data_IF_811016624386
#
_entry.id   IF_811016624386
#
_cell.length_a   1.000
_cell.length_b   1.000
_cell.length_c   1.000
_cell.angle_alpha   90.00
_cell.angle_beta   90.00
_cell.angle_gamma   90.00
#
_symmetry.space_group_name_H-M   'P 1'
#
loop_
_entity.id
_entity.type
_entity.pdbx_description
1 polymer ?
#
# COMPACT_ATOMS: atom_id res chain seq x y z
N UNK A 1 -4.23 17.39 -8.88
CA UNK A 1 -4.22 15.99 -8.51
C UNK A 1 -5.18 14.76 -8.89
N UNK A 2 -4.71 13.59 -9.40
CA UNK A 2 -5.49 12.80 -10.58
C UNK A 2 -4.61 11.41 -9.77
N UNK A 3 -5.59 10.48 -9.85
CA UNK A 3 -5.55 8.99 -8.84
C UNK A 3 -6.61 8.26 -10.23
N UNK A 4 -5.44 7.55 -10.97
CA UNK A 4 -5.60 6.61 -11.97
C UNK A 4 -5.08 4.93 -11.79
N UNK A 5 -5.59 4.74 -12.95
CA UNK A 5 -4.94 3.16 -12.90
C UNK A 5 -3.57 2.89 -13.56
N UNK A 6 -2.44 2.44 -13.02
CA UNK A 6 -1.32 2.59 -13.79
C UNK A 6 -1.39 1.60 -14.61
N UNK A 7 -0.45 2.18 -15.69
CA UNK A 7 0.04 1.40 -16.62
C UNK A 7 1.70 0.98 -17.02
N UNK A 8 2.21 -0.11 -18.12
CA UNK A 8 3.58 -0.40 -17.75
C UNK A 8 4.09 0.50 -18.42
N UNK A 9 3.86 1.97 -18.72
CA UNK A 9 4.57 3.09 -19.12
C UNK A 9 5.20 3.75 -17.59
N UNK A 10 3.88 3.65 -16.33
CA UNK A 10 4.25 3.64 -15.03
C UNK A 10 5.33 3.31 -14.12
N UNK A 11 6.02 1.87 -14.69
CA UNK A 11 6.64 1.01 -13.75
C UNK A 11 7.46 1.92 -13.39
N UNK A 12 8.80 2.70 -14.32
CA UNK A 12 10.17 3.19 -13.58
C UNK A 12 9.80 4.74 -12.54
N UNK A 13 8.29 4.95 -12.60
CA UNK A 13 8.35 5.83 -12.13
C UNK A 13 7.58 5.57 -10.04
N UNK A 14 6.98 3.96 -10.32
CA UNK A 14 6.52 3.51 -9.29
C UNK A 14 7.92 2.96 -8.44
N UNK A 15 8.34 2.14 -9.90
CA UNK A 15 10.36 1.82 -8.79
C UNK A 15 10.35 3.20 -8.13
N UNK A 16 10.40 4.39 -8.13
CA UNK A 16 11.06 5.62 -7.86
C UNK A 16 10.35 5.87 -6.57
N UNK A 17 9.34 5.71 -6.72
CA UNK A 17 8.45 6.30 -5.62
C UNK A 17 8.77 5.04 -4.21
N UNK A 18 8.69 4.04 -4.76
CA UNK A 18 9.29 2.84 -3.76
C UNK A 18 9.89 3.30 -3.26
N UNK A 19 11.34 3.22 -4.20
CA UNK A 19 12.80 3.50 -3.70
C UNK A 19 12.96 4.92 -2.55
N UNK A 20 12.19 6.17 -2.84
CA UNK A 20 12.17 7.25 -2.59
C UNK A 20 11.41 6.91 -0.79
N UNK A 21 10.77 6.19 -0.50
CA UNK A 21 9.57 5.93 0.36
C UNK A 21 10.52 5.16 1.40
N UNK A 22 11.23 3.70 0.73
CA UNK A 22 12.17 2.83 1.49
C UNK A 22 13.31 3.68 1.86
N UNK A 23 14.17 4.55 1.50
CA UNK A 23 14.98 5.01 1.80
C UNK A 23 14.68 6.56 2.85
N UNK A 24 13.78 6.56 2.88
CA UNK A 24 13.57 7.80 3.79
C UNK A 24 12.78 7.09 5.41
N UNK A 25 12.41 5.78 5.11
CA UNK A 25 11.51 5.47 6.08
C UNK A 25 12.24 4.51 7.01
N UNK A 26 12.92 3.90 6.28
CA UNK A 26 13.37 2.36 6.68
C UNK A 26 14.75 2.45 7.08
N UNK A 27 15.40 3.14 7.05
CA UNK A 27 17.01 3.16 7.23
C UNK A 27 17.02 2.57 8.86
N UNK A 28 16.14 3.06 9.42
CA UNK A 28 16.15 2.74 11.13
C UNK A 28 15.43 1.49 11.39
N UNK A 29 14.75 1.20 10.77
CA UNK A 29 13.58 -0.24 10.65
C UNK A 29 14.72 -1.40 10.01
N UNK A 30 15.20 -1.18 8.76
CA UNK A 30 16.01 -2.37 8.24
C UNK A 30 17.37 -2.07 7.94
N UNK A 31 18.41 -3.32 8.31
CA UNK A 31 19.50 -3.16 7.23
C UNK A 31 19.52 -2.62 5.81
N UNK A 32 20.73 -1.99 5.89
CA UNK A 32 20.93 -1.74 4.31
C UNK A 32 20.89 -2.54 3.17
N UNK A 33 21.46 -3.97 3.49
CA UNK A 33 21.43 -5.27 2.95
C UNK A 33 20.00 -5.17 2.50
N UNK A 34 19.27 -5.53 3.34
CA UNK A 34 17.61 -5.98 3.74
C UNK A 34 16.94 -5.03 2.60
N UNK A 35 17.00 -3.35 3.36
CA UNK A 35 16.86 -2.44 2.22
C UNK A 35 16.90 -2.64 1.01
N UNK A 36 18.08 -3.28 0.20
CA UNK A 36 18.01 -3.13 -1.30
C UNK A 36 17.93 -4.12 -1.63
N UNK A 37 17.70 -5.69 -0.64
CA UNK A 37 17.34 -6.86 -1.33
C UNK A 37 16.04 -7.03 -1.70
N UNK A 38 15.07 -6.38 -0.34
CA UNK A 38 14.03 -5.91 -0.96
C UNK A 38 13.13 -4.99 -1.58
N UNK A 39 13.93 -3.94 -1.98
CA UNK A 39 13.09 -2.94 -2.88
C UNK A 39 13.23 -4.14 -4.37
N UNK A 40 15.22 -4.31 -4.83
CA UNK A 40 15.30 -5.63 -5.97
C UNK A 40 14.38 -6.67 -6.06
N UNK A 41 13.70 -7.96 -4.65
CA UNK A 41 13.18 -8.30 -4.92
C UNK A 41 11.69 -7.83 -4.96
N UNK A 42 11.00 -6.86 -4.24
CA UNK A 42 9.82 -7.15 -4.35
C UNK A 42 9.79 -5.77 -5.54
N UNK A 43 10.17 -5.06 -6.18
CA UNK A 43 9.87 -4.02 -7.13
C UNK A 43 10.42 -3.89 -7.98
N UNK A 44 10.66 -4.91 -8.59
CA UNK A 44 11.37 -5.28 -9.88
C UNK A 44 10.63 -4.90 -11.01
N UNK A 45 11.15 -4.73 -12.25
CA UNK A 45 10.12 -4.64 -13.65
C UNK A 45 9.22 -5.64 -13.61
N UNK A 46 9.85 -6.70 -13.99
CA UNK A 46 9.15 -7.60 -13.78
C UNK A 46 7.64 -7.48 -13.12
N UNK A 47 8.05 -7.55 -11.35
CA UNK A 47 7.11 -7.84 -10.80
C UNK A 47 6.05 -7.00 -10.16
N UNK A 48 6.27 -5.62 -11.07
CA UNK A 48 5.40 -4.61 -11.24
C UNK A 48 4.81 -4.55 -12.19
N UNK A 49 5.28 -5.37 -13.47
CA UNK A 49 4.17 -5.33 -14.79
C UNK A 49 3.53 -6.60 -14.65
N UNK A 50 3.61 -7.77 -13.93
CA UNK A 50 2.65 -8.53 -13.45
C UNK A 50 1.47 -7.90 -12.73
N UNK A 51 1.51 -7.03 -11.40
CA UNK A 51 0.84 -6.40 -10.60
C UNK A 51 -0.06 -5.67 -11.78
N UNK A 52 0.25 -5.04 -12.39
CA UNK A 52 -0.40 -4.09 -12.98
C UNK A 52 -1.53 -4.92 -14.31
N UNK A 53 -0.89 -6.23 -14.51
CA UNK A 53 -1.83 -7.13 -15.94
C UNK A 53 -2.86 -7.91 -15.20
N UNK A 54 -2.36 -8.47 -13.58
CA UNK A 54 -3.20 -9.56 -13.31
C UNK A 54 -4.82 -9.30 -13.16
N UNK A 55 -5.62 -9.69 -13.03
CA UNK A 55 -7.22 -9.53 -13.34
C UNK A 55 -7.37 -9.37 -11.66
N UNK A 56 -6.74 -10.14 -10.66
CA UNK A 56 -7.27 -9.38 -9.17
C UNK A 56 -6.20 -9.01 -8.29
N UNK A 57 -5.53 -8.26 -9.39
CA UNK A 57 -5.10 -6.57 -8.71
C UNK A 57 -5.46 -5.91 -9.21
N UNK A 58 -4.79 -4.41 -8.05
CA UNK A 58 -5.40 -3.32 -8.49
C UNK A 58 -4.11 -2.07 -8.20
N UNK A 59 -3.72 -1.78 -9.09
CA UNK A 59 -2.01 -0.66 -9.42
C UNK A 59 -2.76 0.90 -9.76
N UNK A 60 -3.27 1.47 -8.53
CA UNK A 60 -3.33 3.61 -8.52
C UNK A 60 -2.07 4.02 -8.63
N UNK A 61 -1.83 5.14 -9.13
CA UNK A 61 -0.76 6.14 -9.47
C UNK A 61 -1.42 7.76 -8.94
N UNK A 62 -0.56 7.82 -8.32
CA UNK A 62 -0.92 9.84 -8.52
C UNK A 62 -0.08 10.59 -8.75
N UNK A 63 -0.84 11.00 -9.98
CA UNK A 63 -0.51 12.17 -10.42
C UNK A 63 -0.39 13.51 -10.16
N UNK A 64 0.35 14.35 -9.80
CA UNK A 64 0.27 15.80 -9.52
C UNK A 64 1.90 16.44 -10.08
N UNK A 65 1.54 17.76 -10.89
CA UNK A 65 2.18 18.22 -11.56
C UNK A 65 2.80 17.22 -12.91
N UNK A 66 2.07 16.78 -13.19
CA UNK A 66 2.71 16.26 -14.33
C UNK A 66 3.96 14.32 -14.23
N UNK A 67 4.00 14.45 -12.95
CA UNK A 67 4.49 13.53 -11.79
C UNK A 67 4.06 12.33 -11.07
N UNK A 68 4.36 11.02 -11.31
CA UNK A 68 3.81 10.21 -10.65
C UNK A 68 4.61 10.25 -9.12
N UNK A 69 3.60 10.61 -7.91
CA UNK A 69 3.90 11.09 -6.42
C UNK A 69 3.60 9.91 -5.58
N UNK A 70 2.54 9.09 -6.04
CA UNK A 70 2.91 8.03 -4.66
C UNK A 70 1.67 6.58 -5.76
N UNK A 71 1.83 6.06 -5.08
CA UNK A 71 1.29 4.49 -5.45
C UNK A 71 0.41 3.58 -4.75
N UNK A 72 -1.00 3.11 -5.04
CA UNK A 72 -1.15 1.77 -4.10
C UNK A 72 -1.00 0.25 -5.07
N UNK A 73 -0.68 -0.54 -4.12
CA UNK A 73 -1.20 -2.07 -5.00
C UNK A 73 -1.62 -2.83 -3.72
N UNK A 74 -3.38 -3.19 -4.35
CA UNK A 74 -4.06 -3.99 -3.85
C UNK A 74 -4.35 -5.40 -4.64
N UNK A 75 -4.61 -6.32 -3.75
CA UNK A 75 -5.07 -7.60 -4.26
C UNK A 75 -6.62 -8.17 -3.17
N UNK A 76 -7.50 -9.17 -4.18
CA UNK A 76 -7.92 -9.90 -3.44
C UNK A 76 -9.15 -11.21 -4.10
N UNK A 77 -9.29 -11.92 -3.37
CA UNK A 77 -9.35 -13.51 -3.28
C UNK A 77 -11.11 -13.59 -3.09
N UNK A 78 -11.80 -13.74 -4.18
CA UNK A 78 -13.10 -14.64 -4.38
C UNK A 78 -13.09 -15.49 -3.27
N UNK A 79 -12.69 -16.55 -2.85
CA UNK A 79 -13.24 -17.66 -2.05
C UNK A 79 -12.81 -17.05 -1.03
N UNK A 80 -12.15 -16.27 -0.45
CA UNK A 80 -12.01 -16.01 0.92
C UNK A 80 -12.51 -14.87 1.42
N UNK A 81 -13.18 -14.23 0.45
CA UNK A 81 -14.06 -12.59 0.40
C UNK A 81 -13.16 -11.56 1.15
N UNK A 82 -11.43 -11.19 0.94
CA UNK A 82 -10.90 -11.11 1.44
C UNK A 82 -9.59 -9.82 0.69
N UNK A 83 -9.93 -8.52 0.75
CA UNK A 83 -8.96 -8.42 0.23
C UNK A 83 -7.37 -7.51 1.02
N UNK A 84 -6.71 -7.57 0.13
CA UNK A 84 -5.13 -7.28 0.88
C UNK A 84 -4.86 -5.59 -0.26
N UNK A 85 -3.94 -4.88 0.79
CA UNK A 85 -3.69 -3.50 0.48
C UNK A 85 -2.21 -4.26 0.72
N UNK A 86 -1.06 -3.94 -0.18
CA UNK A 86 -0.08 -4.39 -0.55
C UNK A 86 0.63 -3.31 -0.08
N UNK A 87 0.82 -2.30 0.08
CA UNK A 87 1.54 -1.15 -0.90
C UNK A 87 0.65 0.51 -0.46
N UNK A 88 0.97 1.55 0.18
CA UNK A 88 0.50 2.88 -0.11
C UNK A 88 1.76 3.55 0.11
N UNK A 89 2.65 4.25 -0.84
CA UNK A 89 3.09 5.32 -1.01
C UNK A 89 2.77 6.44 -1.71
N UNK A 90 3.58 7.11 -1.10
CA UNK A 90 3.56 8.99 -1.37
C UNK A 90 5.10 9.44 -0.62
N UNK A 91 5.40 9.89 -2.02
CA UNK A 91 6.71 10.72 -1.89
C UNK A 91 6.79 11.52 -0.85
N UNK A 92 8.18 11.64 0.05
CA UNK A 92 8.22 12.24 1.17
C UNK A 92 7.60 13.89 0.92
N UNK A 93 8.24 14.58 -0.32
CA UNK A 93 8.06 15.52 -0.20
C UNK A 93 6.72 15.93 -0.94
N UNK A 94 5.79 15.22 -0.99
CA UNK A 94 4.28 15.50 -1.10
C UNK A 94 3.34 14.63 0.42
N UNK A 95 3.76 14.58 1.10
CA UNK A 95 3.29 13.85 2.73
C UNK A 95 2.36 14.77 3.00
N UNK A 96 1.88 14.92 4.24
CA UNK A 96 0.68 15.79 4.75
C UNK A 96 0.38 16.65 4.09
N UNK A 97 -0.31 16.43 2.52
CA UNK A 97 -0.89 16.71 1.86
C UNK A 97 -2.29 16.25 1.69
N UNK A 98 -2.44 15.61 2.17
CA UNK A 98 -4.06 14.42 2.04
C UNK A 98 -3.61 13.17 1.21
N UNK A 99 -2.74 13.29 0.20
CA UNK A 99 -2.72 12.56 -0.86
C UNK A 99 -2.69 11.08 -0.20
N UNK A 100 -1.72 10.43 0.77
CA UNK A 100 -2.12 9.20 0.76
C UNK A 100 -3.15 8.64 1.69
N UNK A 101 -3.85 9.70 2.34
CA UNK A 101 -5.23 9.09 2.72
C UNK A 101 -6.36 9.13 1.26
N UNK A 102 -6.41 9.66 1.00
CA UNK A 102 -7.19 9.78 -0.72
C UNK A 102 -6.80 8.95 -1.41
N UNK A 103 -5.55 8.52 -1.62
CA UNK A 103 -5.08 7.45 -1.98
C UNK A 103 -5.28 5.82 -1.79
N UNK A 104 -5.84 5.87 -0.09
CA UNK A 104 -6.13 4.94 0.32
C UNK A 104 -7.96 4.72 -0.04
N UNK A 105 -8.94 5.92 0.63
CA UNK A 105 -10.03 5.89 0.32
C UNK A 105 -10.27 5.50 -1.20
N UNK A 106 -9.44 5.71 -2.79
CA UNK A 106 -9.72 5.08 -4.01
C UNK A 106 -9.78 3.81 -3.98
N UNK A 107 -8.74 3.42 -3.32
CA UNK A 107 -7.91 2.01 -3.52
C UNK A 107 -8.78 1.14 -2.53
N UNK A 108 -9.42 1.49 -0.96
CA UNK A 108 -10.71 0.51 -0.43
C UNK A 108 -11.76 0.54 -1.22
N UNK A 109 -12.15 1.67 -1.91
CA UNK A 109 -13.40 1.62 -2.00
C UNK A 109 -13.77 0.80 -3.89
N UNK A 110 -12.27 0.31 -4.64
CA UNK A 110 -12.33 -0.36 -5.71
C UNK A 110 -12.01 -1.64 -5.25
N UNK A 111 -11.26 -1.83 -4.39
CA UNK A 111 -11.13 -3.51 -3.28
C UNK A 111 -12.97 -4.01 -3.26
N UNK A 112 -13.50 -2.92 -2.01
CA UNK A 112 -15.19 -3.40 -1.70
C UNK A 112 -15.71 -3.18 -2.75
N UNK A 113 -15.73 -2.82 -4.01
CA UNK A 113 -16.40 -2.91 -5.02
C UNK A 113 -16.47 -4.35 -5.82
N UNK A 114 -15.29 -4.98 -5.62
CA UNK A 114 -14.84 -6.75 -5.98
C UNK A 114 -16.03 -7.38 -5.49
N UNK A 115 -16.68 -7.39 -4.25
CA UNK A 115 -17.47 -7.89 -2.92
C UNK A 115 -16.98 -8.66 -2.01
N UNK A 116 -15.84 -7.94 -1.69
CA UNK A 116 -15.04 -8.70 -0.74
C UNK A 116 -15.48 -8.21 1.00
N UNK A 117 -15.40 -9.30 1.60
CA UNK A 117 -15.86 -8.55 3.38
C UNK A 117 -15.41 -7.51 4.43
N UNK A 118 -14.00 -8.16 3.80
CA UNK A 118 -12.90 -7.02 4.39
C UNK A 118 -11.54 -6.74 3.80
N UNK A 119 -10.90 -5.62 4.28
CA UNK A 119 -9.57 -5.61 3.27
C UNK A 119 -8.63 -5.41 4.37
N UNK A 120 -7.24 -6.12 4.30
CA UNK A 120 -6.46 -6.33 5.10
C UNK A 120 -5.33 -5.34 4.61
N UNK A 121 -4.43 -4.69 5.65
CA UNK A 121 -3.18 -3.78 5.56
C UNK A 121 -1.82 -5.02 6.04
N UNK A 122 -0.63 -4.71 5.79
CA UNK A 122 0.40 -5.32 6.25
C UNK A 122 1.33 -4.24 6.39
N UNK A 123 2.02 -3.78 7.66
CA UNK A 123 2.51 -3.27 7.94
C UNK A 123 4.08 -3.62 8.98
N UNK A 124 5.02 -2.99 8.50
CA UNK A 124 6.31 -3.34 9.48
C UNK A 124 5.52 -3.11 11.06
N UNK A 125 5.81 -3.53 12.23
CA UNK A 125 5.65 -3.19 13.39
C UNK A 125 6.58 -2.38 13.64
N UNK A 126 7.64 -1.96 13.71
CA UNK A 126 8.57 -0.90 13.83
C UNK A 126 8.42 0.61 12.90
N UNK A 127 7.04 0.34 11.85
CA UNK A 127 6.89 1.50 11.25
C UNK A 127 5.88 1.96 11.91
N UNK A 128 5.66 3.42 12.75
CA UNK A 128 5.20 3.46 13.28
C UNK A 128 4.12 4.94 12.52
N UNK A 129 4.81 5.18 11.78
CA UNK A 129 4.10 6.39 10.58
C UNK A 129 3.05 5.26 9.82
N UNK A 130 3.49 3.87 9.43
CA UNK A 130 2.17 3.50 8.84
C UNK A 130 1.16 3.12 9.59
N UNK A 131 1.66 2.29 10.92
CA UNK A 131 0.62 2.05 11.92
C UNK A 131 -0.15 3.09 11.98
N UNK A 132 -0.13 4.36 12.40
CA UNK A 132 -1.12 5.77 12.75
C UNK A 132 -1.25 5.77 11.70
N UNK A 133 -1.30 5.84 10.25
CA UNK A 133 -2.12 5.79 9.17
C UNK A 133 -2.88 4.98 8.75
N UNK A 134 -2.86 4.09 8.87
CA UNK A 134 -3.60 2.63 8.96
C UNK A 134 -5.29 2.71 10.15
N UNK A 135 -4.05 2.87 11.11
CA UNK A 135 -5.27 3.49 12.67
C UNK A 135 -6.27 4.53 12.80
N UNK A 136 -5.94 5.72 11.62
CA UNK A 136 -6.67 6.88 11.87
C UNK A 136 -7.07 6.77 10.85
N UNK A 137 -7.26 5.69 9.69
CA UNK A 137 -8.02 5.76 8.43
C UNK A 137 -9.42 5.10 8.73
N UNK A 138 -9.04 4.33 10.08
CA UNK A 138 -10.61 3.29 10.51
C UNK A 138 -9.67 1.46 10.57
N UNK A 139 -8.76 1.42 10.44
CA UNK A 139 -8.54 -0.07 10.51
C UNK A 139 -8.05 -0.42 12.01
N UNK A 140 -8.15 -1.71 12.09
CA UNK A 140 -7.94 -2.04 13.33
C UNK A 140 -6.73 -3.16 13.50
N UNK A 141 -5.85 -2.93 14.89
CA UNK A 141 -5.20 -3.73 14.44
C UNK A 141 -5.31 -5.33 15.00
N UNK A 142 -4.59 -6.57 14.10
CA UNK A 142 -4.97 -7.74 13.88
C UNK A 142 -3.54 -8.02 14.79
N UNK A 143 -3.61 -9.28 14.04
CA UNK A 143 -1.56 -10.24 14.29
C UNK A 143 -0.95 -9.73 14.11
N UNK A 144 0.13 -9.92 15.28
CA UNK A 144 1.78 -9.74 14.64
C UNK A 144 2.44 -11.21 14.20
N UNK A 145 2.98 -11.41 12.97
CA UNK A 145 3.73 -12.31 12.39
C UNK A 145 5.09 -11.86 12.24
N UNK A 146 5.99 -12.81 11.83
CA UNK A 146 7.57 -13.06 11.61
C UNK A 146 7.14 -12.43 10.15
N UNK A 147 8.24 -12.06 9.17
CA UNK A 147 8.53 -11.83 7.88
C UNK A 147 10.08 -12.10 7.91
N UNK A 148 10.62 -12.73 6.42
CA UNK A 148 11.85 -12.49 5.91
C UNK A 148 12.09 -11.07 4.81
N UNK A 149 13.15 -10.33 5.28
CA UNK A 149 13.58 -9.34 4.29
C UNK A 149 14.67 -9.48 4.41
N UNK A 150 15.38 -9.61 3.48
CA UNK A 150 16.85 -9.59 2.95
C UNK A 150 17.21 -10.33 3.89
N UNK A 151 16.99 -11.45 4.02
CA UNK A 151 18.11 -12.11 4.86
C UNK A 151 17.86 -12.01 6.51
N UNK A 152 17.36 -11.17 6.12
CA UNK A 152 16.74 -10.80 7.81
C UNK A 152 15.16 -11.41 8.32
N UNK A 153 14.39 -11.12 9.35
CA UNK A 153 13.78 -11.20 9.78
C UNK A 153 13.12 -10.36 10.95
N UNK A 154 11.77 -9.69 10.14
CA UNK A 154 11.48 -8.69 10.91
C UNK A 154 9.80 -9.11 11.47
N UNK A 155 8.86 -8.65 12.57
CA UNK A 155 7.88 -8.17 12.62
C UNK A 155 6.59 -7.62 11.95
N UNK A 156 5.84 -7.85 11.25
CA UNK A 156 4.59 -7.16 10.90
C UNK A 156 3.25 -7.16 11.57
N UNK A 157 2.79 -6.37 11.45
CA UNK A 157 1.52 -6.16 11.80
C UNK A 157 0.02 -6.22 10.66
N UNK A 158 -0.79 -7.02 10.85
CA UNK A 158 -2.19 -6.91 10.18
C UNK A 158 -3.10 -6.30 10.41
N UNK A 159 -3.49 -5.13 9.94
CA UNK A 159 -4.40 -4.09 10.35
C UNK A 159 -6.12 -4.66 8.80
N UNK A 160 -6.86 -4.16 9.60
CA UNK A 160 -8.19 -4.97 9.13
C UNK A 160 -9.15 -4.02 9.30
N UNK A 161 -9.93 -3.77 7.94
CA UNK A 161 -10.86 -2.96 7.93
C UNK A 161 -12.08 -3.55 7.42
N UNK A 162 -13.58 -3.71 7.97
CA UNK A 162 -14.28 -4.52 7.70
C UNK A 162 -15.44 -3.56 6.99
N UNK A 163 -15.85 -4.35 6.04
CA UNK A 163 -17.08 -3.78 5.19
C UNK A 163 -18.01 -2.82 6.23
N UNK A 164 -18.77 -3.26 7.00
CA UNK A 164 -19.72 -2.50 7.84
C UNK A 164 -19.03 -1.16 8.57
N UNK A 165 -17.92 -1.42 8.84
CA UNK A 165 -16.73 -0.36 9.35
C UNK A 165 -17.05 0.87 8.35
N UNK A 166 -16.86 0.35 6.98
CA UNK A 166 -16.18 1.60 5.77
C UNK A 166 -17.80 2.15 5.28
N UNK A 167 -18.54 1.42 5.53
CA UNK A 167 -19.58 1.94 4.90
C UNK A 167 -20.20 3.31 5.74
N UNK A 168 -19.83 2.91 7.28
CA UNK A 168 -20.61 3.44 8.14
C UNK A 168 -19.88 5.08 8.46
N UNK A 169 -18.49 4.53 7.90
CA UNK A 169 -17.78 5.88 7.98
C UNK A 169 -17.91 6.69 6.50
N UNK A 170 -18.57 6.26 5.57
CA UNK A 170 -18.63 7.33 4.54
C UNK A 170 -20.19 7.63 4.58
N UNK A 171 -20.79 7.10 5.54
CA UNK A 171 -21.95 7.39 5.95
C UNK A 171 -22.27 8.82 6.73
N UNK A 172 -21.21 8.93 7.52
CA UNK A 172 -20.94 9.96 8.43
C UNK A 172 -20.30 11.03 7.85
N UNK A 173 -19.71 11.10 6.65
CA UNK A 173 -18.94 12.02 5.96
C UNK A 173 -20.18 12.49 4.94
N UNK A 174 -20.96 12.11 5.10
CA UNK A 174 -22.11 12.10 3.82
C UNK A 174 -23.61 13.16 4.09
#
# INVERSE_FOLDING_TARGET
>A
MTIREATVDDIDAIQNVAEQSWTQDYPDILSRESLQEGLDEWYSEERIRDSIVWARALMLVVERHDEIVGFAHATWDTDTTEGNILRVYVTPDYRADGIGRRLLEETCHSVFEQGVDRVKAMVLDANELGKTFYSEFGFEKGEVDEIPIGGDTYQECTYVLERESYTEEIDEVA
#
